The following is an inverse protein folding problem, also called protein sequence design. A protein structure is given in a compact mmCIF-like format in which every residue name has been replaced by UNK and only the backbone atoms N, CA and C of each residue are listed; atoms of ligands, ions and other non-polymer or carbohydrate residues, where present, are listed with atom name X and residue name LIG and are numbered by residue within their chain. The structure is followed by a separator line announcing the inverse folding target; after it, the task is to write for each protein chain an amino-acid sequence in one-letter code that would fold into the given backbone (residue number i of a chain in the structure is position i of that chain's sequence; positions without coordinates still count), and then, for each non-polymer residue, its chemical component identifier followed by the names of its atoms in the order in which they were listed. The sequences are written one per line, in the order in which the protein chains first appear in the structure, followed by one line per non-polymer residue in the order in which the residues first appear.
data_IF_958105330214
#
_entry.id   IF_958105330214
#
_cell.length_a   1.000
_cell.length_b   1.000
_cell.length_c   1.000
_cell.angle_alpha   90.00
_cell.angle_beta   90.00
_cell.angle_gamma   90.00
#
_symmetry.space_group_name_H-M   'P 1'
#
loop_
_entity.id
_entity.type
_entity.pdbx_description
1 polymer ?
#
# COMPACT_ATOMS: atom_id res chain seq x y z
N UNK A 1 -13.61 -4.28 18.06
CA UNK A 1 -13.29 -3.63 19.39
C UNK A 1 -14.32 -3.82 19.90
N UNK A 2 -15.47 -4.29 19.77
CA UNK A 2 -16.68 -5.38 20.96
C UNK A 2 -16.07 -6.04 21.82
N UNK A 3 -14.76 -7.18 21.83
CA UNK A 3 -14.07 -8.30 22.13
C UNK A 3 -13.71 -7.85 23.24
N UNK A 4 -12.77 -6.55 23.42
CA UNK A 4 -11.70 -6.27 24.45
C UNK A 4 -12.73 -5.56 25.62
N UNK A 5 -13.59 -4.86 24.94
CA UNK A 5 -14.08 -3.98 26.15
C UNK A 5 -15.14 -4.89 27.22
N UNK A 6 -15.73 -6.11 26.34
CA UNK A 6 -16.35 -7.37 27.51
C UNK A 6 -15.25 -8.23 28.03
N UNK A 7 -14.10 -8.44 27.80
CA UNK A 7 -13.17 -9.20 28.87
C UNK A 7 -12.47 -8.10 29.90
N UNK A 8 -12.34 -6.75 29.29
CA UNK A 8 -12.61 -5.81 30.37
C UNK A 8 -12.89 -5.53 31.55
N UNK A 9 -14.53 -5.73 31.23
CA UNK A 9 -15.64 -5.16 32.08
C UNK A 9 -15.55 -6.92 32.98
N UNK A 10 -15.59 -8.04 32.91
CA UNK A 10 -15.41 -8.90 32.89
C UNK A 10 -14.81 -9.08 34.20
N UNK A 11 -13.34 -8.83 33.93
CA UNK A 11 -12.03 -9.02 34.90
C UNK A 11 -12.54 -7.81 36.09
N UNK A 12 -12.84 -6.94 35.27
CA UNK A 12 -13.41 -5.44 36.13
C UNK A 12 -14.45 -6.33 37.73
N UNK A 13 -15.63 -6.95 37.22
CA UNK A 13 -16.23 -7.34 38.34
C UNK A 13 -15.84 -8.51 38.86
N UNK A 14 -14.80 -9.35 38.46
CA UNK A 14 -14.47 -10.80 38.97
C UNK A 14 -13.12 -10.28 40.22
N UNK A 15 -12.34 -9.11 39.54
CA UNK A 15 -11.26 -9.03 40.66
C UNK A 15 -11.70 -7.73 41.63
N UNK A 16 -12.64 -6.60 41.19
CA UNK A 16 -12.91 -5.65 41.50
C UNK A 16 -14.43 -5.65 42.44
N UNK A 17 -14.54 -6.24 42.08
CA UNK A 17 -16.44 -6.23 42.35
C UNK A 17 -17.52 -5.12 42.33
N UNK A 18 -16.72 -4.41 41.40
CA UNK A 18 -17.39 -3.23 40.80
C UNK A 18 -18.60 -4.13 39.58
N UNK A 19 -20.20 -3.74 39.50
CA UNK A 19 -21.01 -3.85 39.05
C UNK A 19 -20.93 -3.03 37.62
N UNK A 20 -20.34 -3.79 36.39
CA UNK A 20 -20.30 -2.59 35.54
C UNK A 20 -21.72 -2.41 35.21
N UNK A 21 -21.39 -0.74 34.60
CA UNK A 21 -22.80 -0.46 33.31
C UNK A 21 -23.43 -1.45 32.70
N UNK A 22 -24.65 -1.37 32.55
CA UNK A 22 -24.72 -2.55 31.33
C UNK A 22 -24.61 -1.59 30.06
N UNK A 23 -24.04 -2.76 29.17
CA UNK A 23 -23.61 -2.52 27.74
C UNK A 23 -25.05 -1.74 26.96
N UNK A 24 -24.88 -0.92 26.19
CA UNK A 24 -26.35 -0.32 25.39
C UNK A 24 -26.74 -1.70 24.52
N UNK A 25 -27.42 -2.12 24.81
CA UNK A 25 -28.53 -3.44 23.51
C UNK A 25 -28.52 -2.29 22.37
N UNK A 26 -28.36 -2.78 21.98
CA UNK A 26 -28.69 -1.88 20.24
C UNK A 26 -27.68 -0.47 19.16
N UNK A 27 -26.35 -0.69 19.79
CA UNK A 27 -25.72 -0.43 18.77
C UNK A 27 -26.10 -0.93 17.37
N UNK A 28 -26.59 0.20 16.26
CA UNK A 28 -26.67 -0.82 14.76
C UNK A 28 -25.29 -1.60 14.73
N UNK A 29 -25.50 -2.56 14.39
CA UNK A 29 -24.24 -3.74 13.79
C UNK A 29 -24.38 -2.70 12.40
N UNK A 30 -23.09 -2.35 12.14
CA UNK A 30 -22.40 -1.72 10.72
C UNK A 30 -22.57 -2.64 9.98
N UNK A 31 -23.99 -2.79 9.70
CA UNK A 31 -24.31 -3.96 8.36
C UNK A 31 -23.64 -3.85 6.92
N UNK A 32 -23.26 -2.69 6.49
CA UNK A 32 -22.48 -2.21 5.20
C UNK A 32 -20.88 -1.89 5.25
N UNK A 33 -20.39 -3.18 5.64
CA UNK A 33 -19.05 -3.02 5.15
C UNK A 33 -18.83 -2.62 3.58
N UNK A 34 -18.82 -1.76 3.28
CA UNK A 34 -19.01 -1.21 1.89
C UNK A 34 -17.50 -2.23 0.92
N UNK A 35 -17.78 -2.70 0.18
CA UNK A 35 -16.75 -3.19 -0.57
C UNK A 35 -15.99 -2.45 -0.63
N UNK A 36 -15.06 -2.31 -0.21
CA UNK A 36 -13.53 -1.19 -1.24
C UNK A 36 -13.54 -1.75 -2.18
N UNK A 37 -13.84 -0.72 -3.20
CA UNK A 37 -13.05 -0.54 -4.86
C UNK A 37 -11.82 -0.77 -4.74
N UNK A 38 -11.82 -2.13 -5.83
CA UNK A 38 -10.45 -2.21 -6.24
C UNK A 38 -10.05 -2.25 -7.74
N UNK A 39 -9.70 -1.48 -8.57
CA UNK A 39 -9.25 -1.57 -10.42
C UNK A 39 -9.53 -3.09 -10.50
N UNK A 40 -10.51 -3.04 -11.90
CA UNK A 40 -9.87 -3.86 -12.25
C UNK A 40 -8.45 -4.37 -13.26
N UNK A 41 -7.74 -5.30 -13.43
CA UNK A 41 -6.55 -5.57 -14.12
C UNK A 41 -6.10 -5.18 -15.51
N UNK A 42 -7.31 -4.21 -15.90
CA UNK A 42 -7.54 -3.14 -17.39
C UNK A 42 -7.15 -2.13 -16.82
N UNK A 43 -8.00 -1.71 -15.68
CA UNK A 43 -7.88 -0.48 -15.44
C UNK A 43 -6.36 0.04 -14.82
N UNK A 44 -5.59 -1.18 -13.95
CA UNK A 44 -4.01 -1.21 -13.34
C UNK A 44 -3.40 -0.98 -15.02
N UNK A 45 -3.54 -2.07 -15.84
CA UNK A 45 -2.51 -2.06 -17.51
C UNK A 45 -2.30 -0.50 -17.43
N UNK A 46 -3.84 -0.05 -17.81
CA UNK A 46 -4.13 1.59 -18.29
C UNK A 46 -3.06 2.67 -17.50
N UNK A 47 -3.29 2.20 -16.32
CA UNK A 47 -2.80 3.05 -15.09
C UNK A 47 -1.06 2.91 -14.94
N UNK A 48 -0.61 2.14 -15.74
CA UNK A 48 0.78 1.88 -15.35
C UNK A 48 1.31 2.52 -16.71
N UNK A 49 0.76 2.19 -17.69
CA UNK A 49 1.13 2.42 -18.81
C UNK A 49 1.15 4.10 -19.26
N UNK A 50 0.02 4.95 -18.63
CA UNK A 50 0.23 6.03 -18.63
C UNK A 50 1.32 6.59 -17.30
N UNK A 51 1.35 6.31 -16.31
CA UNK A 51 2.42 6.44 -16.06
C UNK A 51 4.07 6.22 -16.11
N UNK A 52 4.24 5.41 -16.92
CA UNK A 52 5.65 4.96 -17.92
C UNK A 52 5.62 6.18 -18.67
N UNK A 53 4.69 6.82 -19.30
CA UNK A 53 5.16 8.15 -20.06
C UNK A 53 4.60 9.17 -19.34
N UNK A 54 4.34 9.70 -17.74
CA UNK A 54 4.31 10.74 -16.84
C UNK A 54 5.95 9.99 -16.03
N UNK A 55 7.04 10.61 -16.71
CA UNK A 55 8.32 11.06 -15.98
C UNK A 55 8.38 11.65 -14.84
N UNK A 56 7.76 12.48 -14.30
CA UNK A 56 7.80 13.60 -13.05
C UNK A 56 6.67 13.22 -12.37
N UNK A 57 5.34 12.07 -12.67
CA UNK A 57 4.30 12.18 -11.34
C UNK A 57 4.36 10.47 -11.38
N UNK A 58 4.38 9.95 -12.20
CA UNK A 58 3.84 8.68 -12.98
C UNK A 58 4.35 7.47 -11.90
N UNK A 59 5.18 7.93 -11.09
CA UNK A 59 5.98 6.77 -10.30
C UNK A 59 4.60 6.94 -8.32
N UNK A 60 4.77 8.41 -8.51
CA UNK A 60 3.80 8.54 -7.31
C UNK A 60 2.56 7.65 -7.60
N UNK A 61 1.69 7.55 -8.12
CA UNK A 61 0.66 6.89 -8.72
C UNK A 61 0.70 5.61 -8.58
N UNK A 62 1.62 4.75 -9.27
CA UNK A 62 1.70 3.67 -9.87
C UNK A 62 2.14 2.76 -8.84
N UNK A 63 3.36 3.54 -8.09
CA UNK A 63 3.99 2.87 -7.01
C UNK A 63 3.12 1.79 -5.91
N UNK A 64 2.22 1.88 -5.65
CA UNK A 64 1.23 1.36 -4.89
C UNK A 64 0.38 0.05 -5.39
N UNK A 65 0.06 -0.52 -6.73
CA UNK A 65 0.13 -1.21 -7.74
C UNK A 65 1.09 -2.14 -8.07
N UNK A 66 2.39 -1.41 -7.84
CA UNK A 66 3.38 -1.75 -8.25
C UNK A 66 4.44 -3.14 -7.07
N UNK A 67 4.03 -2.44 -5.75
CA UNK A 67 4.99 -2.51 -4.31
C UNK A 67 3.93 -2.73 -3.28
N UNK A 68 2.74 -2.72 -3.71
CA UNK A 68 1.78 -3.24 -2.91
C UNK A 68 2.03 -2.46 -1.18
N UNK A 69 2.67 -1.25 -1.40
CA UNK A 69 3.16 -0.53 0.19
C UNK A 69 1.77 0.53 0.91
N UNK A 70 1.72 0.32 2.00
CA UNK A 70 1.34 1.04 2.50
C UNK A 70 1.50 2.65 2.31
N UNK A 71 0.62 3.90 2.24
CA UNK A 71 0.73 5.33 2.19
C UNK A 71 1.59 5.61 2.80
N UNK A 72 1.87 5.63 4.34
CA UNK A 72 3.36 5.69 5.16
C UNK A 72 4.41 5.39 4.79
N UNK A 73 4.51 3.69 4.10
CA UNK A 73 5.39 3.29 3.89
C UNK A 73 6.02 4.05 2.52
N UNK A 74 4.78 4.14 1.51
CA UNK A 74 5.98 4.81 0.60
C UNK A 74 6.76 6.09 0.60
N UNK A 75 5.33 6.86 1.25
CA UNK A 75 5.85 8.04 1.67
C UNK A 75 7.23 8.46 2.48
N UNK A 76 7.81 7.51 3.25
CA UNK A 76 8.57 7.24 4.39
C UNK A 76 9.96 6.62 3.52
N UNK A 77 9.65 5.63 2.32
CA UNK A 77 10.96 5.25 1.59
C UNK A 77 12.16 6.04 1.42
N UNK A 78 13.53 5.58 1.25
CA UNK A 78 14.61 6.25 0.92
C UNK A 78 15.11 5.48 0.12
N UNK A 79 15.97 6.28 -0.90
CA UNK A 79 16.81 5.86 -1.78
C UNK A 79 17.47 4.69 -1.20
N UNK A 80 18.49 5.03 -0.09
CA UNK A 80 19.12 4.06 0.50
C UNK A 80 18.45 2.56 1.09
N UNK A 81 17.43 2.43 0.90
CA UNK A 81 16.70 1.22 0.84
C UNK A 81 16.09 0.90 -0.72
N UNK A 82 16.41 1.16 -1.42
CA UNK A 82 16.36 0.46 -3.01
C UNK A 82 17.98 -0.08 -3.40
N UNK A 83 17.68 -1.16 -3.41
CA UNK A 83 18.89 -1.93 -3.52
C UNK A 83 18.54 -2.59 -5.39
N UNK A 84 19.15 -2.12 -6.22
CA UNK A 84 18.70 -2.07 -7.86
C UNK A 84 20.21 -3.86 -8.14
N UNK A 85 20.82 -4.21 -7.03
CA UNK A 85 21.91 -5.28 -7.71
C UNK A 85 20.97 -6.35 -7.25
N UNK A 86 20.36 -6.44 -6.05
CA UNK A 86 20.06 -7.06 -5.20
C UNK A 86 18.67 -7.71 -5.85
N UNK A 87 17.81 -6.36 -6.41
CA UNK A 87 15.90 -5.96 -7.34
C UNK A 87 15.50 -6.09 -6.12
N UNK A 88 15.99 -5.36 -5.19
CA UNK A 88 14.46 -5.30 -3.63
C UNK A 88 14.60 -3.62 -3.19
N UNK A 89 12.91 -3.89 -2.78
CA UNK A 89 12.96 -2.61 -1.71
C UNK A 89 13.03 -3.32 -0.21
N UNK A 90 13.71 -2.02 0.39
CA UNK A 90 13.48 -2.90 1.89
C UNK A 90 12.59 -2.02 2.68
N UNK A 91 11.65 -2.25 2.87
CA UNK A 91 10.57 -1.49 3.66
C UNK A 91 11.13 -1.47 5.39
N UNK A 92 11.53 -0.49 5.93
CA UNK A 92 12.47 -0.65 7.24
C UNK A 92 11.56 0.36 8.29
N UNK A 93 10.69 1.68 7.54
CA UNK A 93 10.31 3.33 8.32
C UNK A 93 9.36 3.21 7.51
N UNK A 94 8.37 4.40 7.90
CA UNK A 94 7.10 4.59 7.64
C UNK A 94 7.22 6.54 7.84
N UNK A 95 6.76 7.08 7.35
CA UNK A 95 6.51 9.07 7.63
C UNK A 95 5.25 8.52 8.13
N UNK A 96 5.12 9.55 9.12
CA UNK A 96 4.60 10.15 10.21
C UNK A 96 3.41 11.17 9.52
N UNK A 97 2.65 11.35 10.34
CA UNK A 97 1.33 12.83 9.99
C UNK A 97 1.93 14.03 9.70
N UNK A 98 3.13 14.24 10.61
CA UNK A 98 4.16 15.40 10.64
C UNK A 98 4.78 15.15 9.86
N UNK A 99 5.29 14.41 8.63
CA UNK A 99 6.30 13.95 7.99
C UNK A 99 7.41 13.03 8.75
N UNK A 100 7.71 13.22 9.51
CA UNK A 100 8.95 12.57 9.98
C UNK A 100 8.93 11.18 9.85
N UNK A 101 10.36 10.71 10.05
CA UNK A 101 10.59 9.61 9.63
C UNK A 101 10.31 8.44 11.33
N UNK A 102 9.82 7.34 11.04
CA UNK A 102 9.73 6.61 12.27
C UNK A 102 10.38 5.07 11.95
N UNK A 103 11.43 4.81 12.32
CA UNK A 103 11.39 3.18 12.13
C UNK A 103 10.56 2.28 12.76
N UNK A 104 10.60 1.19 11.77
CA UNK A 104 9.43 -0.01 12.35
C UNK A 104 10.29 -0.69 13.07
N UNK A 105 9.42 -0.82 14.27
CA UNK A 105 10.01 -1.70 15.46
C UNK A 105 9.64 -3.21 14.57
N UNK A 106 10.51 -3.94 15.36
CA UNK A 106 11.02 -5.15 14.97
C UNK A 106 9.52 -6.49 14.75
N UNK A 107 8.52 -6.07 15.06
CA UNK A 107 7.84 -7.07 14.39
C UNK A 107 7.93 -7.64 13.20
N UNK A 108 8.09 -9.04 13.36
CA UNK A 108 7.68 -9.37 11.83
C UNK A 108 7.37 -9.63 10.36
N UNK A 109 6.03 -8.44 11.01
CA UNK A 109 5.09 -7.94 9.38
C UNK A 109 5.36 -6.54 9.18
N UNK A 110 6.10 -5.91 10.23
CA UNK A 110 6.84 -4.60 9.73
C UNK A 110 7.87 -4.54 8.79
N UNK A 111 9.37 -4.97 8.91
CA UNK A 111 9.60 -5.11 8.11
C UNK A 111 10.18 -6.01 7.20
N UNK A 112 10.41 -5.85 6.16
CA UNK A 112 10.57 -6.27 4.77
C UNK A 112 10.69 -6.80 3.62
N UNK A 113 11.19 -7.19 2.61
CA UNK A 113 11.45 -7.04 1.51
C UNK A 113 11.17 -6.86 0.36
N UNK A 114 10.54 -6.42 -0.64
CA UNK A 114 9.85 -6.35 -1.60
C UNK A 114 10.75 -6.71 -3.12
N UNK A 115 10.40 -7.90 -3.86
CA UNK A 115 11.15 -7.72 -5.07
C UNK A 115 10.28 -6.88 -6.10
N UNK A 116 11.80 -6.17 -7.02
CA UNK A 116 11.10 -5.52 -7.73
C UNK A 116 10.98 -6.36 -9.10
N UNK A 117 9.93 -5.68 -10.01
CA UNK A 117 9.02 -5.88 -11.10
C UNK A 117 10.39 -5.58 -12.29
N UNK A 118 10.23 -6.00 -13.30
CA UNK A 118 10.81 -4.71 -14.12
C UNK A 118 10.58 -3.64 -14.38
N UNK A 119 9.43 -3.54 -14.84
CA UNK A 119 8.61 -2.26 -14.71
C UNK A 119 8.78 -0.86 -13.92
N UNK A 120 8.66 -1.97 -12.38
CA UNK A 120 9.15 -1.20 -10.97
C UNK A 120 10.61 -0.11 -11.27
N UNK A 121 11.21 -1.26 -10.87
CA UNK A 121 13.24 -1.04 -11.53
C UNK A 121 12.92 0.16 -12.56
N UNK A 122 12.64 0.14 -14.07
CA UNK A 122 12.84 1.09 -14.76
C UNK A 122 12.20 2.40 -14.00
N UNK A 123 10.76 2.26 -13.75
CA UNK A 123 10.61 3.77 -13.44
C UNK A 123 11.22 4.28 -12.37
N UNK A 124 11.72 3.32 -11.14
CA UNK A 124 12.73 3.77 -10.20
C UNK A 124 13.72 4.77 -10.52
N UNK A 125 14.06 3.89 -11.87
CA UNK A 125 15.83 4.58 -12.40
C UNK A 125 15.34 5.50 -13.16
N UNK A 126 14.86 5.60 -14.25
CA UNK A 126 13.74 6.86 -14.79
C UNK A 126 13.43 7.82 -13.48
N UNK A 127 12.91 7.68 -12.86
CA UNK A 127 12.83 8.78 -11.87
C UNK A 127 13.64 9.37 -10.77
N UNK A 128 14.78 8.46 -10.38
CA UNK A 128 16.07 8.89 -10.06
C UNK A 128 16.85 9.81 -10.10
N UNK A 129 17.00 10.11 -11.49
CA UNK A 129 17.82 11.26 -12.53
C UNK A 129 17.34 12.50 -12.06
N UNK A 130 15.73 12.32 -12.01
CA UNK A 130 14.64 13.52 -11.70
C UNK A 130 14.35 13.93 -10.58
N UNK A 131 14.47 13.06 -9.47
CA UNK A 131 13.81 12.92 -7.79
C UNK A 131 14.63 14.50 -7.42
N UNK A 132 13.73 15.01 -6.46
CA UNK A 132 14.29 16.79 -6.09
C UNK A 132 15.26 16.10 -5.31
N UNK A 133 16.14 16.52 -4.53
CA UNK A 133 17.22 16.66 -4.00
C UNK A 133 17.01 17.73 -2.56
N UNK A 134 17.29 16.98 -1.46
CA UNK A 134 17.68 17.98 -0.11
C UNK A 134 19.11 18.43 -0.12
N UNK A 135 19.03 19.67 -0.75
CA UNK A 135 20.68 20.37 -1.11
C UNK A 135 20.77 19.34 -2.44
N UNK A 136 22.17 18.95 -1.74
CA UNK A 136 22.99 17.72 -3.22
C UNK A 136 22.48 16.66 -2.88
N UNK A 137 21.71 16.27 -1.81
CA UNK A 137 21.51 14.93 -1.52
C UNK A 137 20.50 13.89 -2.09
N UNK A 138 20.08 12.98 -2.56
CA UNK A 138 18.93 12.20 -2.88
C UNK A 138 18.69 11.27 -1.59
N UNK A 139 17.57 12.05 -1.20
CA UNK A 139 17.10 11.45 0.13
C UNK A 139 16.00 10.20 -0.05
N UNK A 140 14.83 11.06 -0.06
CA UNK A 140 13.46 10.67 -0.44
C UNK A 140 13.06 9.96 -1.66
N UNK A 141 12.53 8.74 -2.05
CA UNK A 141 12.31 8.50 -3.09
C UNK A 141 10.66 9.22 -3.53
N UNK A 142 9.88 9.35 -2.65
CA UNK A 142 8.70 10.36 -2.84
C UNK A 142 9.22 11.80 -1.98
N UNK A 143 9.49 12.75 -2.52
CA UNK A 143 9.96 13.63 -1.83
C UNK A 143 8.67 14.73 -2.35
N UNK A 144 8.40 15.63 -1.36
CA UNK A 144 7.80 17.17 -1.84
C UNK A 144 8.44 17.68 -2.82
N UNK A 145 7.94 18.42 -4.23
CA UNK A 145 8.83 18.91 -5.10
C UNK A 145 9.15 20.27 -4.96
N UNK A 146 8.81 20.81 -3.42
CA UNK A 146 9.32 22.19 -3.43
C UNK A 146 8.01 23.54 -2.98
N UNK A 147 8.37 24.65 -3.11
CA UNK A 147 7.39 25.82 -3.21
C UNK A 147 7.94 25.84 -4.97
N UNK A 148 6.60 26.18 -5.52
CA UNK A 148 6.51 26.71 -7.13
C UNK A 148 6.94 28.52 -6.25
N UNK A 149 7.73 29.19 -7.59
CA UNK A 149 7.84 30.27 -7.31
C UNK A 149 7.14 31.25 -8.50
N UNK A 150 6.73 32.34 -8.76
CA UNK A 150 6.37 33.26 -10.01
C UNK A 150 7.18 33.32 -11.51
N UNK A 151 7.04 32.32 -12.42
CA UNK A 151 7.60 32.74 -12.94
C UNK A 151 8.24 33.78 -13.93
N UNK A 152 9.96 33.83 -14.01
CA UNK A 152 10.65 32.70 -14.22
C UNK A 152 11.34 31.79 -13.03
N UNK A 153 11.08 32.19 -12.04
CA UNK A 153 11.86 31.72 -10.59
C UNK A 153 11.93 30.31 -10.39
N UNK A 154 12.68 29.40 -10.39
CA UNK A 154 12.51 28.01 -10.15
C UNK A 154 12.18 27.70 -8.79
N UNK A 155 11.93 26.39 -8.36
CA UNK A 155 11.11 25.66 -7.98
C UNK A 155 11.96 26.27 -5.82
N UNK A 156 11.43 26.69 -5.19
CA UNK A 156 12.70 26.85 -4.00
C UNK A 156 12.25 25.60 -3.17
N UNK A 157 13.50 24.72 -2.74
CA UNK A 157 13.38 23.78 -1.78
C UNK A 157 12.92 22.80 -2.87
N UNK A 158 12.45 21.31 -1.87
CA UNK A 158 12.10 20.19 -2.29
C UNK A 158 13.30 19.18 -1.81
N UNK A 159 12.93 17.61 -1.99
CA UNK A 159 13.44 16.75 -0.91
C UNK A 159 12.90 16.43 -0.40
N UNK A 160 12.17 17.46 0.73
CA UNK A 160 11.52 17.26 2.15
C UNK A 160 10.76 16.18 1.99
N UNK A 161 9.48 16.13 3.12
CA UNK A 161 8.58 15.22 3.34
C UNK A 161 7.61 15.47 2.70
N UNK A 162 6.57 14.63 1.49
CA UNK A 162 5.82 15.06 0.82
C UNK A 162 4.41 14.59 1.41
N UNK A 163 3.48 15.33 2.51
CA UNK A 163 2.53 14.61 3.58
C UNK A 163 1.45 14.37 2.57
N UNK A 164 0.57 13.34 3.24
CA UNK A 164 -0.39 12.13 2.50
C UNK A 164 -1.41 12.80 2.24
N UNK A 165 -1.76 14.45 2.16
CA UNK A 165 -2.71 15.23 2.11
C UNK A 165 -2.18 15.72 0.53
N UNK A 166 -1.00 15.91 0.66
CA UNK A 166 -0.92 16.60 -0.40
C UNK A 166 -0.03 15.66 -1.51
N UNK A 167 -0.10 14.69 -1.40
CA UNK A 167 0.02 13.33 -1.74
C UNK A 167 -0.96 12.94 -2.61
N UNK A 168 -2.06 13.04 -2.03
CA UNK A 168 -3.76 12.68 -2.77
C UNK A 168 -3.88 13.58 -3.51
N UNK A 169 -3.85 14.93 -2.76
CA UNK A 169 -4.12 16.45 -3.86
C UNK A 169 -3.38 16.46 -5.30
N UNK A 170 -2.04 16.22 -5.28
CA UNK A 170 -1.21 16.81 -6.77
C UNK A 170 -0.99 15.44 -7.15
N UNK A 171 -0.99 14.14 -7.12
CA UNK A 171 0.07 13.24 -7.80
C UNK A 171 -1.86 12.10 -7.87
N UNK A 172 -1.87 11.79 -6.99
CA UNK A 172 -3.38 10.95 -6.83
C UNK A 172 -4.66 10.66 -7.22
N UNK A 173 -5.13 12.06 -7.07
CA UNK A 173 -6.92 12.27 -7.56
C UNK A 173 -6.37 13.02 -8.94
N UNK A 174 -5.82 13.32 -9.31
CA UNK A 174 -5.73 14.25 -10.86
C UNK A 174 -5.31 12.62 -11.47
N UNK A 175 -4.13 11.81 -11.49
CA UNK A 175 -4.02 10.58 -12.25
C UNK A 175 -4.92 9.99 -12.75
N UNK A 176 -5.89 10.00 -11.37
CA UNK A 176 -7.48 9.18 -11.35
C UNK A 176 -8.59 9.91 -12.91
N UNK A 177 -8.51 10.98 -12.38
CA UNK A 177 -9.51 12.21 -13.47
C UNK A 177 -9.15 11.97 -14.68
N UNK A 178 -7.49 12.41 -15.05
CA UNK A 178 -6.91 12.34 -16.35
C UNK A 178 -7.20 11.22 -16.73
N UNK A 179 -7.06 9.99 -16.19
CA UNK A 179 -7.53 8.40 -16.85
C UNK A 179 -8.43 8.05 -17.08
N UNK A 180 -9.71 9.03 -16.40
CA UNK A 180 -11.18 8.50 -16.54
C UNK A 180 -11.46 7.22 -15.74
N UNK A 181 -10.56 6.88 -14.96
CA UNK A 181 -10.37 5.65 -13.75
C UNK A 181 -11.51 6.00 -12.58
N UNK A 182 -12.38 4.84 -12.27
CA UNK A 182 -12.66 4.82 -11.03
C UNK A 182 -11.98 5.25 -10.19
N UNK A 183 -12.13 6.37 -8.96
CA UNK A 183 -11.43 6.68 -7.75
C UNK A 183 -10.84 5.59 -6.89
N UNK A 184 -10.19 5.14 -6.75
CA UNK A 184 -10.01 4.20 -5.15
C UNK A 184 -8.92 5.37 -4.73
N UNK A 185 -8.76 4.72 -3.24
CA UNK A 185 -7.26 4.64 -2.40
C UNK A 185 -6.48 4.64 -2.64
N UNK A 186 -5.29 5.40 -2.37
CA UNK A 186 -3.95 4.77 -2.40
C UNK A 186 -4.00 3.46 -1.31
N UNK A 187 -4.98 2.93 -0.16
CA UNK A 187 -4.76 1.93 0.97
C UNK A 187 -5.51 1.19 -0.24
N UNK A 188 -6.22 1.17 -1.13
CA UNK A 188 -7.21 0.43 -1.77
C UNK A 188 -6.17 -0.15 -3.10
N UNK A 189 -5.17 0.42 -2.93
CA UNK A 189 -4.27 0.25 -4.56
C UNK A 189 -3.47 -0.85 -4.36
N UNK A 190 -2.88 -0.93 -2.26
CA UNK A 190 -2.33 -2.53 -1.43
C UNK A 190 -3.41 -3.38 -2.00
N UNK A 191 -4.64 -3.17 -2.04
CA UNK A 191 -5.98 -4.29 -2.35
C UNK A 191 -6.05 -4.48 -3.37
N UNK A 192 -5.58 -3.89 -4.27
CA UNK A 192 -5.43 -4.19 -5.80
C UNK A 192 -4.47 -5.29 -6.14
N UNK A 193 -3.04 -4.60 -5.89
CA UNK A 193 -2.11 -5.50 -5.61
C UNK A 193 -2.12 -6.94 -5.46
N UNK A 194 -2.43 -6.94 -4.16
CA UNK A 194 -2.80 -8.54 -3.53
C UNK A 194 -3.85 -9.06 -3.92
N UNK A 195 -5.12 -8.87 -4.68
CA UNK A 195 -5.89 -9.47 -5.39
C UNK A 195 -5.61 -9.95 -6.66
N UNK A 196 -4.51 -8.59 -7.60
CA UNK A 196 -3.82 -9.06 -8.47
C UNK A 196 -3.05 -10.63 -8.87
N UNK A 197 -2.00 -10.30 -7.33
CA UNK A 197 -1.19 -11.95 -7.10
C UNK A 197 -1.95 -13.03 -6.55
N UNK A 198 -3.04 -13.13 -6.00
CA UNK A 198 -3.56 -14.20 -6.02
C UNK A 198 -4.71 -14.68 -7.05
N UNK A 199 -4.95 -13.59 -8.15
CA UNK A 199 -5.29 -13.63 -9.04
C UNK A 199 -4.31 -15.05 -10.78
N UNK A 200 -3.54 -14.49 -9.92
CA UNK A 200 -1.89 -15.56 -10.79
C UNK A 200 -1.29 -16.35 -10.06
N UNK A 201 -2.48 -16.71 -8.96
CA UNK A 201 -2.02 -17.91 -8.27
C UNK A 201 -1.16 -18.13 -6.99
N UNK A 202 -0.29 -17.38 -6.85
CA UNK A 202 0.28 -16.64 -6.08
C UNK A 202 0.15 -17.28 -4.86
N UNK A 203 0.81 -17.82 -3.91
CA UNK A 203 0.87 -18.45 -2.34
C UNK A 203 0.45 -17.33 -1.73
N UNK A 204 -0.72 -17.43 -0.50
CA UNK A 204 -0.93 -16.67 -0.05
C UNK A 204 0.00 -16.15 1.12
N UNK A 205 0.41 -17.05 1.64
CA UNK A 205 1.73 -16.81 2.27
C UNK A 205 2.52 -16.32 1.80
N UNK A 206 2.99 -16.28 0.90
CA UNK A 206 3.76 -15.48 0.13
C UNK A 206 3.11 -13.72 -0.13
N UNK A 207 1.97 -13.60 -0.49
CA UNK A 207 1.22 -12.53 -0.73
C UNK A 207 1.53 -11.72 0.47
N UNK A 208 0.97 -12.73 1.60
CA UNK A 208 0.87 -11.78 2.77
C UNK A 208 2.26 -11.38 3.37
N UNK A 209 3.52 -12.19 3.05
CA UNK A 209 4.68 -11.68 3.42
C UNK A 209 5.42 -10.73 2.64
N UNK A 210 5.33 -10.39 1.47
CA UNK A 210 5.40 -9.44 0.58
C UNK A 210 4.78 -8.10 0.57
N UNK A 211 3.24 -8.25 1.18
CA UNK A 211 2.51 -7.35 1.48
C UNK A 211 2.41 -6.90 3.20
N UNK A 212 3.64 -7.67 4.02
CA UNK A 212 3.57 -7.20 5.40
C UNK A 212 2.42 -7.02 6.18
N UNK A 213 1.25 -8.19 6.60
CA UNK A 213 0.51 -8.87 6.96
C UNK A 213 0.67 -9.67 8.13
N UNK A 214 0.31 -9.38 9.19
CA UNK A 214 0.94 -10.14 10.55
C UNK A 214 0.07 -11.49 10.52
N UNK A 215 -1.02 -11.14 10.00
CA UNK A 215 -2.12 -12.23 10.23
C UNK A 215 -2.41 -12.74 8.61
N UNK A 216 -1.98 -13.82 8.19
CA UNK A 216 -2.54 -14.16 6.37
C UNK A 216 -4.02 -14.42 6.47
N UNK A 217 -5.00 -14.60 7.55
CA UNK A 217 -6.13 -14.37 7.29
C UNK A 217 -6.79 -13.22 6.72
N UNK A 218 -5.89 -11.87 7.01
CA UNK A 218 -6.18 -10.65 6.38
C UNK A 218 -5.96 -10.73 4.72
N UNK A 219 -4.81 -11.37 4.29
CA UNK A 219 -5.04 -11.45 2.32
C UNK A 219 -6.15 -12.84 2.29
N UNK A 220 -6.45 -13.97 2.73
CA UNK A 220 -7.67 -14.69 3.05
C UNK A 220 -9.07 -13.71 2.38
N UNK A 221 -8.98 -12.86 3.38
CA UNK A 221 -10.06 -12.42 2.99
C UNK A 221 -10.30 -11.72 1.87
N UNK A 222 -9.40 -10.94 1.22
CA UNK A 222 -9.04 -10.81 0.03
C UNK A 222 -9.49 -11.88 -1.25
N UNK A 223 -8.99 -13.03 -0.99
CA UNK A 223 -9.18 -13.98 -2.05
C UNK A 223 -9.95 -14.42 -1.98
N UNK A 224 -11.61 -14.33 -1.32
CA UNK A 224 -12.94 -14.57 -1.61
C UNK A 224 -13.40 -13.63 -2.90
N UNK A 225 -12.60 -13.17 -2.94
CA UNK A 225 -13.24 -12.00 -4.24
C UNK A 225 -12.59 -12.78 -5.33
N UNK A 226 -11.31 -12.87 -5.71
CA UNK A 226 -10.98 -13.19 -6.80
C UNK A 226 -11.01 -14.47 -7.73
N UNK A 227 -11.42 -15.53 -6.28
CA UNK A 227 -11.49 -17.33 -7.02
C UNK A 227 -12.40 -17.73 -6.41
N UNK A 228 -13.38 -17.93 -7.64
CA UNK A 228 -15.55 -17.92 -7.54
C UNK A 228 -15.14 -19.62 -8.14
N UNK A 229 -14.02 -19.90 -9.31
CA UNK A 229 -14.22 -21.15 -9.76
C UNK A 229 -13.78 -22.05 -8.95
N UNK A 230 -13.66 -23.04 -8.99
CA UNK A 230 -13.13 -24.29 -8.72
C UNK A 230 -12.46 -24.95 -9.47
N UNK A 231 -12.52 -25.24 -10.50
CA UNK A 231 -12.15 -25.53 -12.19
C UNK A 231 -10.54 -25.58 -11.90
N UNK A 232 -10.18 -24.80 -11.86
CA UNK A 232 -8.77 -24.56 -11.18
C UNK A 232 -7.95 -25.67 -10.40
N UNK A 233 -8.66 -25.98 -9.49
CA UNK A 233 -8.55 -27.09 -8.07
C UNK A 233 -8.38 -28.47 -8.91
N UNK A 234 -9.81 -28.67 -9.46
CA UNK A 234 -9.61 -29.83 -10.30
C UNK A 234 -8.54 -30.06 -10.84
N UNK A 235 -9.03 -29.20 -12.02
CA UNK A 235 -7.56 -29.31 -12.90
C UNK A 235 -6.03 -29.92 -12.32
N UNK A 236 -6.05 -29.11 -11.48
CA UNK A 236 -4.59 -29.22 -10.77
C UNK A 236 -4.44 -30.66 -10.15
N UNK A 237 -5.85 -31.37 -9.40
CA UNK A 237 -5.96 -32.67 -8.74
C UNK A 237 -5.55 -33.64 -10.40
N UNK A 238 -6.14 -33.05 -11.04
CA UNK A 238 -6.15 -33.93 -12.76
C UNK A 238 -4.78 -33.96 -13.03
N UNK A 239 -3.97 -32.47 -12.83
CA UNK A 239 -2.63 -33.04 -13.19
C UNK A 239 -1.76 -33.79 -12.32
N UNK A 240 -2.18 -33.86 -10.88
CA UNK A 240 -1.42 -34.65 -9.77
C UNK A 240 -1.88 -35.98 -9.85
N UNK A 241 -2.95 -36.33 -10.29
CA UNK A 241 -3.14 -37.62 -10.40
C UNK A 241 -3.91 -38.30 -11.13
N UNK A 242 -3.78 -37.83 -12.46
CA UNK A 242 -4.18 -38.00 -13.83
C UNK A 242 -3.54 -38.82 -14.45
N UNK A 243 -2.57 -39.63 -13.80
CA UNK A 243 -1.44 -40.27 -15.03
C UNK A 243 -1.63 -41.50 -15.08
#
# INVERSE_FOLDING_TARGET
LMGGARAFVFAAEEDFGIRAPSMPTGLPRNRHRQKKAILTSEHIAKLIAAAREDAEHGIYYAFPFLAGTRPSEQLGLLWSEIDFERNVIRIRRIQERTGELTEMTKTEAGTRDIPMSAVLREMLLAWRVRCPRKGKELHRVFPGPGRLQEWPKPRIGGGGPLLYQNFRKRYWAPAFKALKLPYVTPHSARHSFISTLQAQGIEVGLVAQIAGHANPTVTLGHYTQAVRDGSAAIEALDRAYGS
#
